data_IF_139552496642
#
_entry.id   IF_139552496642
#
_cell.length_a   1.000
_cell.length_b   1.000
_cell.length_c   1.000
_cell.angle_alpha   90.00
_cell.angle_beta   90.00
_cell.angle_gamma   90.00
#
_symmetry.space_group_name_H-M   'P 1'
#
loop_
_entity.id
_entity.type
_entity.pdbx_description
1 polymer ?
#
# COMPACT_ATOMS: atom_id res chain seq x y z
N UNK A 1 8.71 -3.56 22.10
CA UNK A 1 9.11 -3.15 20.83
C UNK A 1 8.06 -2.43 20.37
N UNK A 2 8.80 -1.47 19.24
CA UNK A 2 8.42 -0.69 18.57
C UNK A 2 7.19 -0.92 17.97
N UNK A 3 5.93 0.08 18.32
CA UNK A 3 4.45 0.00 17.90
C UNK A 3 4.32 0.36 16.48
N UNK A 4 4.83 1.38 16.18
CA UNK A 4 5.43 1.73 14.43
C UNK A 4 7.18 1.90 14.14
N UNK A 5 7.17 1.51 12.99
CA UNK A 5 8.68 1.29 12.10
C UNK A 5 8.16 2.65 10.54
N UNK A 6 9.27 2.46 10.80
CA UNK A 6 9.43 3.26 9.16
C UNK A 6 10.56 2.61 8.11
N UNK A 7 10.40 2.34 7.15
CA UNK A 7 10.94 1.52 6.17
C UNK A 7 11.21 2.01 4.69
N UNK A 8 12.73 2.56 3.99
CA UNK A 8 12.40 2.73 2.57
C UNK A 8 12.19 1.85 2.08
N UNK A 9 10.88 2.38 0.72
CA UNK A 9 10.82 1.46 -0.25
C UNK A 9 11.80 1.50 -1.25
N UNK A 10 12.79 0.61 -1.52
CA UNK A 10 13.64 0.33 -2.09
C UNK A 10 13.06 0.23 -3.95
N UNK A 11 12.61 -0.54 -4.30
CA UNK A 11 11.60 -1.10 -5.32
C UNK A 11 10.86 -0.09 -5.65
N UNK A 12 9.65 1.01 -5.23
CA UNK A 12 8.86 2.10 -5.41
C UNK A 12 9.68 3.20 -5.63
N UNK A 13 10.91 3.36 -4.77
CA UNK A 13 11.63 4.19 -5.17
C UNK A 13 12.51 4.76 -6.80
N UNK A 14 12.76 3.09 -6.75
CA UNK A 14 13.51 2.60 -8.59
C UNK A 14 12.24 2.53 -9.37
N UNK A 15 11.31 2.03 -9.14
CA UNK A 15 10.41 2.49 -10.35
C UNK A 15 9.47 4.24 -10.29
N UNK A 16 9.55 4.72 -9.30
CA UNK A 16 9.13 5.98 -9.09
C UNK A 16 10.04 7.24 -9.12
N UNK A 17 11.44 7.09 -9.17
CA UNK A 17 12.22 7.96 -9.11
C UNK A 17 12.56 8.92 -8.75
N UNK A 18 12.00 8.56 -6.67
CA UNK A 18 12.06 9.55 -6.02
C UNK A 18 12.38 8.68 -4.63
N UNK A 19 12.11 9.58 -3.84
CA UNK A 19 12.37 8.58 -2.43
C UNK A 19 10.99 8.07 -1.78
N UNK A 20 11.06 6.54 -1.73
CA UNK A 20 9.88 6.50 -1.31
C UNK A 20 10.07 5.76 0.23
N UNK A 21 9.14 5.98 1.32
CA UNK A 21 9.08 5.53 2.35
C UNK A 21 7.52 4.76 2.98
N UNK A 22 7.49 3.92 3.64
CA UNK A 22 6.67 3.43 4.66
C UNK A 22 6.34 3.47 5.71
N UNK A 23 5.43 3.86 6.29
CA UNK A 23 4.88 3.72 8.04
C UNK A 23 4.27 2.58 8.15
N UNK A 24 4.88 1.91 8.98
CA UNK A 24 3.41 0.47 9.52
C UNK A 24 3.75 0.60 10.63
N UNK A 25 2.46 -0.58 11.58
CA UNK A 25 1.95 -0.64 12.75
C UNK A 25 2.31 -1.91 12.56
N UNK A 26 2.89 -2.29 13.87
CA UNK A 26 2.87 -3.81 14.32
C UNK A 26 2.84 -3.67 15.82
N UNK A 27 1.52 -5.16 16.26
CA UNK A 27 1.48 -5.30 17.37
C UNK A 27 0.36 -4.27 18.12
N UNK A 28 -0.14 -3.58 17.38
CA UNK A 28 -1.31 -2.66 17.73
C UNK A 28 -2.17 -2.79 18.53
N UNK A 29 -2.20 -2.40 19.20
CA UNK A 29 -3.94 -2.92 20.62
C UNK A 29 -4.62 -2.19 19.93
N UNK A 30 -6.41 -2.50 20.03
CA UNK A 30 -6.97 -1.73 19.40
C UNK A 30 -7.49 -0.71 20.42
N UNK A 31 -6.85 -0.69 21.63
CA UNK A 31 -7.01 0.35 22.75
C UNK A 31 -6.07 1.24 23.10
N UNK A 32 -5.15 1.47 22.34
CA UNK A 32 -4.10 2.31 22.46
C UNK A 32 -4.63 3.78 22.44
N UNK A 33 -3.92 4.45 22.95
CA UNK A 33 -4.20 6.16 22.46
C UNK A 33 -3.70 6.58 21.32
N UNK A 34 -4.99 7.01 20.63
CA UNK A 34 -4.89 7.07 19.03
C UNK A 34 -4.41 8.23 19.08
N UNK A 35 -4.43 9.79 19.96
CA UNK A 35 -3.67 11.20 19.93
C UNK A 35 -2.31 10.80 19.49
N UNK A 36 -1.91 10.18 20.72
CA UNK A 36 -0.61 9.80 21.65
C UNK A 36 0.34 8.61 20.09
N UNK A 37 -0.56 7.91 19.20
CA UNK A 37 -0.31 7.24 18.00
C UNK A 37 -0.34 8.16 17.04
N UNK A 38 -1.42 9.01 16.49
CA UNK A 38 -1.30 10.25 15.75
C UNK A 38 0.07 10.78 15.87
N UNK A 39 0.60 11.70 16.65
CA UNK A 39 1.79 12.54 17.53
C UNK A 39 2.75 11.60 16.25
N UNK A 40 2.63 10.15 17.20
CA UNK A 40 4.17 9.98 17.30
C UNK A 40 4.14 8.99 15.13
N UNK A 41 3.43 9.27 14.35
CA UNK A 41 3.41 9.28 13.49
C UNK A 41 3.84 10.39 12.65
N UNK A 42 3.20 11.64 12.89
CA UNK A 42 3.28 12.73 12.54
C UNK A 42 4.82 12.98 12.43
N UNK A 43 5.64 12.86 13.98
CA UNK A 43 7.14 12.99 14.23
C UNK A 43 7.61 11.93 13.23
N UNK A 44 7.41 10.95 12.63
CA UNK A 44 8.16 10.06 11.79
C UNK A 44 8.06 10.48 10.36
N UNK A 45 7.33 11.39 10.01
CA UNK A 45 6.79 11.80 8.96
C UNK A 45 8.13 13.23 8.96
N UNK A 46 7.97 13.98 9.77
CA UNK A 46 8.75 15.05 10.32
C UNK A 46 10.43 14.64 10.21
N UNK A 47 10.50 13.68 10.70
CA UNK A 47 12.19 12.40 10.56
C UNK A 47 12.61 12.45 9.81
N UNK A 48 11.58 11.90 8.68
CA UNK A 48 12.01 11.38 7.31
C UNK A 48 11.19 12.64 6.10
N UNK A 49 11.46 13.77 5.95
CA UNK A 49 11.11 15.20 5.10
C UNK A 49 11.87 15.36 3.82
N UNK A 50 12.88 14.53 3.80
CA UNK A 50 13.63 14.20 2.54
C UNK A 50 12.60 13.19 1.33
N UNK A 51 11.87 12.07 2.29
CA UNK A 51 11.06 11.39 1.17
C UNK A 51 10.59 12.21 0.33
N UNK A 52 10.57 11.67 -1.13
CA UNK A 52 9.49 12.63 -1.99
C UNK A 52 8.24 11.72 -1.65
N UNK A 53 7.94 10.44 -0.89
CA UNK A 53 6.71 9.80 -0.97
C UNK A 53 6.98 9.34 0.19
N UNK A 54 5.74 9.56 1.19
CA UNK A 54 5.74 8.59 2.33
C UNK A 54 3.89 7.94 2.36
N UNK A 55 4.18 6.24 2.08
CA UNK A 55 2.84 5.54 2.84
C UNK A 55 2.71 5.01 4.08
N UNK A 56 1.46 4.95 4.71
CA UNK A 56 0.77 4.82 5.41
C UNK A 56 -0.32 3.90 5.49
N UNK A 57 -0.43 2.67 6.19
CA UNK A 57 -1.82 1.76 5.87
C UNK A 57 -2.35 1.66 7.33
N UNK A 58 -3.44 2.41 7.81
CA UNK A 58 -4.09 2.55 8.92
C UNK A 58 -4.73 1.06 9.09
N UNK A 59 -4.67 0.72 10.06
CA UNK A 59 -6.32 0.12 10.25
C UNK A 59 -7.70 0.25 10.40
N UNK A 60 -8.47 -0.24 10.26
CA UNK A 60 -9.97 0.31 9.93
C UNK A 60 -10.35 0.69 11.65
N UNK A 61 -9.99 0.58 12.91
CA UNK A 61 -9.87 0.35 14.53
C UNK A 61 -9.41 1.62 14.78
N UNK A 62 -8.70 2.53 13.62
CA UNK A 62 -7.66 3.87 13.96
C UNK A 62 -8.49 5.13 13.40
N UNK A 63 -9.79 5.22 13.71
CA UNK A 63 -10.20 6.53 12.93
C UNK A 63 -9.87 7.51 13.42
N UNK A 64 -9.28 8.07 14.66
CA UNK A 64 -9.06 9.35 15.04
C UNK A 64 -7.26 9.68 14.92
N UNK A 65 -6.91 8.70 14.76
CA UNK A 65 -5.54 8.63 14.10
C UNK A 65 -5.73 9.04 12.39
N UNK A 66 -6.59 8.02 11.34
CA UNK A 66 -6.79 8.66 10.68
C UNK A 66 -7.02 10.19 10.51
N UNK A 67 -8.09 10.53 11.05
CA UNK A 67 -8.70 11.68 10.59
C UNK A 67 -7.71 13.04 11.23
N UNK A 68 -6.42 12.69 12.49
CA UNK A 68 -5.60 13.73 12.66
C UNK A 68 -4.63 13.46 11.85
N UNK A 69 -4.36 12.60 10.56
CA UNK A 69 -3.53 12.62 9.71
C UNK A 69 -3.96 13.72 8.59
N UNK A 70 -5.23 12.96 8.19
CA UNK A 70 -6.20 13.69 6.69
C UNK A 70 -6.19 15.24 7.03
N UNK A 71 -6.12 15.67 8.48
CA UNK A 71 -6.50 17.29 8.32
C UNK A 71 -5.40 17.70 8.53
N UNK A 72 -3.90 17.67 8.53
CA UNK A 72 -2.56 18.33 8.70
C UNK A 72 -1.49 17.46 7.87
N UNK A 73 -1.65 15.98 7.63
CA UNK A 73 -0.79 15.66 7.07
C UNK A 73 -0.32 14.55 6.10
N UNK A 74 -1.82 13.94 5.53
CA UNK A 74 -2.13 13.01 4.64
C UNK A 74 -2.65 13.68 3.82
N UNK A 75 -3.27 12.43 2.63
CA UNK A 75 -4.06 12.99 1.78
C UNK A 75 -4.53 11.22 2.01
N UNK A 76 -5.92 10.50 2.19
CA UNK A 76 -6.65 9.67 2.22
C UNK A 76 -6.83 9.05 0.51
N UNK A 77 -6.38 8.00 0.19
CA UNK A 77 -6.06 7.49 -1.08
C UNK A 77 -7.21 6.11 -1.70
N UNK A 78 -7.33 5.49 -0.81
CA UNK A 78 -8.08 4.16 -0.62
C UNK A 78 -8.65 3.40 0.67
N UNK A 79 -9.74 2.02 0.03
CA UNK A 79 -9.65 1.58 1.66
C UNK A 79 -9.46 0.13 0.66
N UNK A 80 -8.99 -0.68 1.79
CA UNK A 80 -8.33 -2.33 2.00
C UNK A 80 -9.34 -3.24 2.42
N UNK A 81 -10.40 -3.84 1.80
CA UNK A 81 -11.11 -5.16 3.14
C UNK A 81 -10.28 -6.21 2.42
N UNK A 82 -9.98 -6.87 3.90
CA UNK A 82 -8.92 -8.43 3.94
C UNK A 82 -10.61 -9.64 3.72
N UNK A 83 -10.70 -10.09 2.93
CA UNK A 83 -11.25 -11.32 3.15
C UNK A 83 -10.37 -12.48 3.24
N UNK A 84 -10.42 -13.32 4.36
CA UNK A 84 -10.08 -14.74 4.68
C UNK A 84 -11.06 -15.78 4.48
N UNK A 85 -11.02 -16.71 2.94
CA UNK A 85 -11.71 -17.96 2.67
C UNK A 85 -11.47 -18.87 4.04
N UNK A 86 -12.43 -19.34 5.08
CA UNK A 86 -12.27 -20.97 5.57
C UNK A 86 -12.65 -21.74 4.73
N UNK A 87 -11.90 -22.80 4.50
CA UNK A 87 -11.34 -23.62 3.26
C UNK A 87 -11.57 -25.16 3.93
N UNK A 88 -13.38 -24.87 4.11
CA UNK A 88 -13.67 -25.99 5.51
C UNK A 88 -14.22 -27.32 3.84
N UNK A 89 -14.38 -27.03 3.01
CA UNK A 89 -14.66 -28.04 1.60
C UNK A 89 -13.56 -27.54 0.39
N UNK A 90 -12.86 -28.11 0.40
CA UNK A 90 -12.00 -28.24 -1.35
C UNK A 90 -13.41 -28.59 -1.97
N UNK A 91 -14.40 -28.11 -2.18
CA UNK A 91 -15.09 -28.36 -3.14
C UNK A 91 -14.42 -27.75 -4.39
N UNK A 92 -13.89 -28.99 -5.01
CA UNK A 92 -13.24 -29.28 -6.07
C UNK A 92 -13.83 -28.27 -7.43
N UNK A 93 -13.81 -27.31 -7.30
CA UNK A 93 -13.79 -26.16 -8.73
C UNK A 93 -12.32 -26.50 -9.92
N UNK A 94 -12.87 -27.62 -9.93
CA UNK A 94 -11.61 -28.38 -10.84
C UNK A 94 -11.15 -27.03 -12.44
N UNK A 95 -10.13 -26.44 -11.47
CA UNK A 95 -9.47 -25.31 -12.35
C UNK A 95 -8.12 -26.07 -12.98
N UNK A 96 -8.44 -25.65 -14.45
CA UNK A 96 -6.74 -25.96 -14.62
C UNK A 96 -6.07 -24.74 -14.91
N UNK A 97 -4.82 -24.59 -13.93
CA UNK A 97 -3.81 -23.91 -13.96
C UNK A 97 -2.59 -24.59 -14.83
N UNK A 98 -2.11 -23.95 -15.57
CA UNK A 98 -1.16 -23.57 -16.00
C UNK A 98 0.22 -22.88 -15.66
N UNK A 99 1.48 -23.23 -15.40
CA UNK A 99 2.76 -23.01 -15.07
C UNK A 99 3.28 -22.30 -16.26
N UNK A 100 4.21 -21.82 -16.27
CA UNK A 100 4.90 -21.06 -17.12
C UNK A 100 6.19 -20.35 -16.76
N UNK A 101 7.14 -20.60 -17.32
CA UNK A 101 8.76 -20.38 -16.84
C UNK A 101 8.92 -19.12 -16.87
N UNK A 102 8.63 -18.70 -18.30
CA UNK A 102 8.38 -17.03 -18.58
C UNK A 102 7.24 -17.25 -19.64
N UNK A 103 7.43 -15.45 -19.83
CA UNK A 103 6.17 -14.92 -20.66
C UNK A 103 6.55 -13.94 -21.26
N UNK A 104 6.35 -13.18 -22.43
CA UNK A 104 6.27 -11.65 -22.76
C UNK A 104 5.47 -10.64 -21.66
N UNK A 105 6.22 -9.97 -20.67
CA UNK A 105 5.40 -8.73 -19.88
C UNK A 105 4.40 -8.12 -20.60
N UNK A 106 4.32 -8.10 -21.95
CA UNK A 106 3.06 -6.82 -22.48
C UNK A 106 2.42 -7.78 -22.66
N UNK A 107 1.70 -8.96 -22.44
CA UNK A 107 0.71 -9.62 -22.12
C UNK A 107 -0.18 -8.82 -21.10
N UNK A 108 0.36 -8.49 -19.92
CA UNK A 108 0.06 -8.03 -18.33
C UNK A 108 -0.46 -6.39 -19.02
N UNK A 109 -0.34 -5.68 -19.43
CA UNK A 109 -0.44 -4.64 -19.62
C UNK A 109 -1.93 -4.34 -20.44
N UNK A 110 -2.86 -5.23 -20.71
CA UNK A 110 -4.34 -4.67 -20.92
C UNK A 110 -4.64 -4.95 -19.31
N UNK A 111 -4.28 -6.04 -18.26
CA UNK A 111 -4.54 -6.08 -17.69
C UNK A 111 -4.24 -4.85 -16.05
N UNK A 112 -3.14 -4.39 -16.42
CA UNK A 112 -2.51 -3.05 -15.55
C UNK A 112 -3.73 -2.13 -16.20
N UNK A 113 -4.33 -2.16 -17.54
CA UNK A 113 -4.71 -0.99 -17.68
C UNK A 113 -6.52 -1.24 -16.69
N UNK A 114 -7.14 -2.19 -16.61
CA UNK A 114 -8.07 -2.54 -15.82
C UNK A 114 -7.68 -2.04 -14.57
N UNK A 115 -6.91 -2.18 -14.28
CA UNK A 115 -6.30 -1.30 -12.34
C UNK A 115 -6.41 -0.16 -12.15
N UNK A 116 -7.50 0.88 -12.99
CA UNK A 116 -7.29 2.25 -12.81
C UNK A 116 -8.02 2.75 -11.54
N UNK A 117 -8.23 1.79 -10.88
CA UNK A 117 -8.85 2.38 -9.76
C UNK A 117 -8.00 2.13 -8.55
N UNK A 118 -7.00 1.32 -9.19
CA UNK A 118 -5.94 0.86 -7.70
C UNK A 118 -5.03 2.50 -7.46
N UNK A 119 -4.34 2.22 -5.78
CA UNK A 119 -4.30 3.53 -5.01
C UNK A 119 -3.34 3.97 -5.86
N UNK A 120 -2.08 3.44 -6.61
CA UNK A 120 -0.79 4.27 -7.77
C UNK A 120 -1.78 4.87 -9.14
N UNK A 121 -2.70 4.89 -9.64
CA UNK A 121 -3.31 5.72 -10.25
C UNK A 121 -4.36 6.44 -9.60
N UNK A 122 -4.79 6.70 -8.58
CA UNK A 122 -5.32 7.67 -7.86
C UNK A 122 -4.88 8.56 -6.91
N UNK A 123 -3.72 7.87 -7.21
CA UNK A 123 -2.68 9.36 -6.41
C UNK A 123 -2.04 10.34 -7.84
N UNK A 124 -2.13 11.34 -7.37
CA UNK A 124 -2.25 12.28 -8.46
C UNK A 124 -0.73 13.18 -8.60
N UNK A 125 -0.02 12.46 -7.57
CA UNK A 125 1.51 12.31 -7.42
C UNK A 125 2.29 11.37 -8.26
N UNK A 126 1.69 10.44 -8.37
CA UNK A 126 2.43 9.24 -9.58
C UNK A 126 1.83 9.31 -11.03
N UNK A 127 2.36 9.77 -11.86
CA UNK A 127 2.54 9.68 -13.01
C UNK A 127 1.91 8.63 -13.90
N UNK A 128 0.74 8.62 -14.67
CA UNK A 128 -0.04 7.06 -15.47
C UNK A 128 0.92 6.11 -15.48
N UNK A 129 1.90 6.53 -16.46
CA UNK A 129 2.76 5.48 -17.19
C UNK A 129 3.75 4.78 -16.03
N UNK A 130 3.56 5.03 -14.90
CA UNK A 130 4.52 4.94 -13.74
C UNK A 130 3.39 3.97 -12.93
N UNK A 131 2.73 4.14 -13.07
CA UNK A 131 1.53 3.24 -12.32
C UNK A 131 1.35 2.05 -13.29
N UNK A 132 0.92 2.21 -14.46
CA UNK A 132 1.01 1.09 -15.61
C UNK A 132 2.44 0.09 -15.06
N UNK A 133 3.25 0.74 -15.37
CA UNK A 133 4.71 -0.20 -15.20
C UNK A 133 4.84 -0.84 -13.61
N UNK A 134 4.69 -0.22 -13.01
CA UNK A 134 4.09 -0.81 -11.51
C UNK A 134 3.35 -1.76 -11.29
N UNK A 135 2.24 -1.90 -12.11
CA UNK A 135 1.11 -2.58 -12.07
C UNK A 135 1.67 -3.74 -13.05
N UNK A 136 1.75 -3.74 -14.18
CA UNK A 136 2.55 -4.34 -15.25
C UNK A 136 3.67 -5.68 -14.63
N UNK A 137 4.54 -5.15 -13.82
CA UNK A 137 5.73 -5.35 -13.38
C UNK A 137 5.30 -6.21 -12.22
N UNK A 138 3.89 -6.23 -11.09
CA UNK A 138 3.47 -6.60 -10.12
C UNK A 138 2.68 -8.49 -10.82
N UNK A 139 1.44 -7.71 -11.95
CA UNK A 139 0.85 -8.73 -12.40
C UNK A 139 1.93 -10.10 -12.72
N UNK A 140 3.10 -9.56 -13.23
CA UNK A 140 3.92 -10.82 -13.01
C UNK A 140 4.72 -11.59 -12.31
#
# INVERSE_FOLDING_TARGET
MKTLFYEHLEWDSRQLGLQCGLIGFRDISPDINQYELADNVRKIIDENRDAGFIATKIPGDFPIVLDCLVKNSARFIDTELIYKFNHISDDTVEHTVDFFNSFDPDIFIPLADEMIFSRFYMDDNIPQEKARKLWSDSIR
#
